data_IF_993173906349
#
_entry.id   IF_993173906349
#
_cell.length_a   1.000
_cell.length_b   1.000
_cell.length_c   1.000
_cell.angle_alpha   90.00
_cell.angle_beta   90.00
_cell.angle_gamma   90.00
#
_symmetry.space_group_name_H-M   'P 1'
#
loop_
_entity.id
_entity.type
_entity.pdbx_description
1 polymer ?
#
# COMPACT_ATOMS: atom_id res chain seq x y z
N UNK A 1 28.08 5.73 7.40
CA UNK A 1 26.81 5.87 7.16
C UNK A 1 26.91 4.18 7.14
N UNK A 2 25.62 3.99 7.55
CA UNK A 2 24.63 2.13 7.46
C UNK A 2 24.53 2.58 5.84
N UNK A 3 24.34 1.67 5.26
CA UNK A 3 23.21 1.59 3.90
C UNK A 3 22.74 0.59 3.69
N UNK A 4 20.96 0.65 3.09
CA UNK A 4 19.82 -0.42 3.44
C UNK A 4 20.16 -0.55 1.66
N UNK A 5 19.53 -1.65 2.02
CA UNK A 5 19.52 -2.56 0.49
C UNK A 5 18.17 -2.89 -0.21
N UNK A 6 18.03 -3.10 -1.02
CA UNK A 6 16.56 -3.51 -1.53
C UNK A 6 17.04 -5.07 -1.39
N UNK A 7 16.29 -6.09 -1.55
CA UNK A 7 16.74 -7.42 -1.21
C UNK A 7 15.67 -7.94 -2.40
N UNK A 8 14.50 -7.70 -2.23
CA UNK A 8 13.04 -8.53 -2.93
C UNK A 8 12.00 -7.19 -2.91
N UNK A 9 11.42 -7.62 -4.00
CA UNK A 9 9.73 -6.67 -3.69
C UNK A 9 8.91 -7.50 -4.88
N UNK A 10 7.75 -7.91 -3.95
CA UNK A 10 6.59 -8.50 -4.61
C UNK A 10 5.17 -7.89 -4.33
N UNK A 11 4.15 -8.25 -5.12
CA UNK A 11 2.97 -7.91 -4.87
C UNK A 11 1.70 -8.85 -5.67
N UNK A 12 0.47 -8.61 -5.37
CA UNK A 12 -0.65 -9.30 -5.72
C UNK A 12 -1.21 -8.65 -6.56
N UNK A 13 -1.41 -9.31 -7.80
CA UNK A 13 -2.44 -8.28 -8.83
C UNK A 13 -3.51 -7.66 -8.27
N UNK A 14 -3.25 -6.60 -8.88
CA UNK A 14 -4.40 -5.28 -8.43
C UNK A 14 -6.07 -5.80 -8.86
N UNK A 15 -6.59 -6.01 -7.77
CA UNK A 15 -8.29 -5.79 -8.34
C UNK A 15 -9.23 -4.84 -8.20
N UNK A 16 -10.29 -4.62 -8.86
CA UNK A 16 -10.88 -3.17 -9.07
C UNK A 16 -11.78 -3.12 -7.21
N UNK A 17 -11.27 -2.08 -7.17
CA UNK A 17 -11.79 -1.41 -5.81
C UNK A 17 -13.48 -1.33 -5.45
N UNK A 18 -14.22 -2.17 -6.02
CA UNK A 18 -15.65 -1.57 -6.39
C UNK A 18 -16.40 -3.44 -5.64
N UNK A 19 -17.68 -2.59 -5.13
CA UNK A 19 -17.77 -3.91 -4.10
C UNK A 19 -18.58 -4.74 -5.28
N UNK A 20 -18.40 -6.38 -4.53
CA UNK A 20 -18.70 -7.07 -5.05
C UNK A 20 -18.09 -7.77 -6.77
N UNK A 21 -17.59 -6.73 -6.87
CA UNK A 21 -16.93 -6.90 -8.64
C UNK A 21 -15.26 -7.23 -8.80
N UNK A 22 -14.66 -6.81 -7.43
CA UNK A 22 -13.35 -7.15 -7.58
C UNK A 22 -12.62 -8.53 -7.67
N UNK A 23 -11.60 -8.85 -8.63
CA UNK A 23 -11.25 -10.75 -8.29
C UNK A 23 -11.13 -11.13 -7.05
N UNK A 24 -10.59 -10.25 -6.21
CA UNK A 24 -9.76 -9.92 -4.97
C UNK A 24 -10.88 -9.99 -4.04
N UNK A 25 -11.65 -9.39 -4.18
CA UNK A 25 -12.87 -8.76 -3.26
C UNK A 25 -13.20 -10.11 -2.07
N UNK A 26 -13.50 -11.26 -2.49
CA UNK A 26 -13.78 -12.50 -1.56
C UNK A 26 -12.52 -12.92 -0.67
N UNK A 27 -11.06 -12.41 -0.58
CA UNK A 27 -10.52 -12.54 0.57
C UNK A 27 -10.57 -11.88 1.24
N UNK A 28 -9.59 -11.96 2.39
CA UNK A 28 -9.46 -11.45 3.52
C UNK A 28 -8.44 -10.33 3.38
N UNK A 29 -8.15 -8.75 3.67
CA UNK A 29 -7.04 -7.83 3.61
C UNK A 29 -5.92 -8.78 4.54
N UNK A 30 -6.06 -9.07 5.48
CA UNK A 30 -5.03 -9.78 6.26
C UNK A 30 -4.35 -10.67 5.46
N UNK A 31 -4.82 -11.62 4.80
CA UNK A 31 -4.73 -12.58 4.06
C UNK A 31 -4.26 -12.30 3.05
N UNK A 32 -4.51 -11.26 2.04
CA UNK A 32 -3.59 -10.64 0.72
C UNK A 32 -2.36 -10.40 1.23
N UNK A 33 -1.59 -9.64 2.75
CA UNK A 33 -1.08 -9.48 3.25
C UNK A 33 0.20 -10.50 3.31
N UNK A 34 -0.76 -11.67 4.06
CA UNK A 34 0.06 -12.71 4.43
C UNK A 34 0.57 -13.54 2.83
N UNK A 35 0.28 -13.79 1.72
CA UNK A 35 0.30 -14.33 0.21
C UNK A 35 1.61 -13.11 0.18
N UNK A 36 1.89 -12.31 0.34
CA UNK A 36 2.64 -11.29 -0.16
C UNK A 36 4.21 -11.65 0.63
N UNK A 37 3.93 -11.51 2.22
CA UNK A 37 5.20 -12.32 3.26
C UNK A 37 5.41 -13.26 3.03
N UNK A 38 4.53 -14.45 2.50
CA UNK A 38 4.53 -16.08 2.45
C UNK A 38 5.49 -15.34 1.42
N UNK A 39 5.45 -14.93 0.57
CA UNK A 39 5.89 -15.11 -1.05
C UNK A 39 7.56 -14.59 -0.74
N UNK A 40 7.66 -13.72 -0.02
CA UNK A 40 8.79 -13.32 0.37
C UNK A 40 9.92 -14.13 1.17
N UNK A 41 9.17 -14.98 2.08
CA UNK A 41 9.91 -15.70 3.05
C UNK A 41 10.26 -16.96 1.90
N UNK A 42 9.49 -17.50 1.09
CA UNK A 42 10.19 -18.41 0.21
C UNK A 42 10.80 -18.48 -1.05
N UNK A 43 10.56 -16.86 -1.39
CA UNK A 43 11.25 -16.89 -2.19
C UNK A 43 13.08 -16.25 -2.15
N UNK A 44 13.39 -15.87 -0.77
CA UNK A 44 14.27 -16.03 -0.13
C UNK A 44 15.01 -16.49 0.55
N UNK A 45 14.57 -17.61 1.18
CA UNK A 45 14.99 -18.72 2.31
C UNK A 45 14.92 -18.20 3.74
N UNK A 46 14.15 -17.19 4.01
CA UNK A 46 14.36 -16.04 4.64
C UNK A 46 13.83 -16.62 5.83
N UNK A 47 15.26 -17.02 7.06
CA UNK A 47 14.52 -17.30 8.22
C UNK A 47 13.28 -15.68 8.55
N UNK A 48 12.07 -16.40 9.44
CA UNK A 48 11.39 -15.05 9.69
C UNK A 48 11.54 -14.79 11.24
N UNK A 49 12.62 -15.22 11.94
CA UNK A 49 13.10 -15.34 13.53
C UNK A 49 14.32 -14.15 13.37
N UNK A 50 14.94 -13.92 11.92
CA UNK A 50 15.72 -12.61 11.85
C UNK A 50 15.27 -11.20 11.26
N UNK A 51 13.74 -11.60 11.32
CA UNK A 51 13.22 -9.89 10.71
C UNK A 51 12.99 -8.98 12.02
N UNK A 52 13.37 -7.93 12.27
CA UNK A 52 12.94 -7.56 13.26
C UNK A 52 12.12 -6.80 13.38
N UNK A 53 11.43 -6.09 12.33
CA UNK A 53 10.00 -5.50 12.35
C UNK A 53 9.17 -5.47 10.77
N UNK A 54 8.14 -5.47 10.47
CA UNK A 54 7.73 -5.46 9.27
C UNK A 54 6.19 -4.27 9.31
N UNK A 55 6.99 -2.95 8.65
CA UNK A 55 6.09 -1.83 8.50
C UNK A 55 5.15 -1.74 7.42
N UNK A 56 3.94 -1.59 7.64
CA UNK A 56 2.70 -1.58 6.90
C UNK A 56 1.70 -0.80 6.84
N UNK A 57 1.67 -0.14 5.33
CA UNK A 57 0.54 0.55 5.28
C UNK A 57 -0.86 0.25 4.71
N UNK A 58 -1.53 0.83 5.38
CA UNK A 58 -2.98 1.19 5.15
C UNK A 58 -3.58 3.02 5.46
N UNK A 59 -4.55 3.20 4.48
CA UNK A 59 -5.15 4.08 5.09
C UNK A 59 -6.57 4.23 5.68
N UNK A 60 -7.44 2.86 5.54
CA UNK A 60 -7.97 2.67 6.45
C UNK A 60 -8.21 1.48 7.44
N UNK A 61 -8.00 2.32 8.52
CA UNK A 61 -7.53 1.14 9.49
C UNK A 61 -8.42 0.92 10.37
N UNK A 62 -9.66 -0.20 9.87
CA UNK A 62 -10.75 0.00 10.53
C UNK A 62 -11.52 -1.75 9.96
N UNK A 63 -12.08 -2.65 11.40
CA UNK A 63 -12.26 -3.48 11.13
C UNK A 63 -11.25 -4.56 10.72
N UNK A 64 -11.63 -5.17 9.75
CA UNK A 64 -10.47 -6.15 8.77
C UNK A 64 -9.32 -5.88 8.54
N UNK A 65 -8.55 -4.46 8.45
CA UNK A 65 -7.77 -3.68 8.17
C UNK A 65 -7.26 -2.62 9.81
N UNK A 66 -8.09 -3.21 10.42
CA UNK A 66 -7.79 -2.72 11.89
C UNK A 66 -6.71 -3.74 12.50
N UNK A 67 -6.50 -3.49 13.74
CA UNK A 67 -5.65 -3.90 15.01
C UNK A 67 -4.26 -4.66 14.36
N UNK A 68 -3.44 -3.29 13.94
CA UNK A 68 -2.24 -3.82 13.66
C UNK A 68 -1.97 -4.79 11.72
N UNK A 69 -2.70 -4.09 10.91
CA UNK A 69 -2.56 -5.02 9.65
C UNK A 69 -1.19 -5.90 8.97
N UNK A 70 -0.21 -5.03 9.62
CA UNK A 70 0.96 -5.57 9.26
C UNK A 70 1.30 -6.36 9.94
N UNK A 71 0.96 -6.88 11.38
CA UNK A 71 1.29 -8.02 12.02
C UNK A 71 0.48 -9.07 12.19
N UNK A 72 -0.79 -8.53 12.06
CA UNK A 72 -1.72 -10.10 11.34
C UNK A 72 -1.29 -10.49 10.55
N UNK A 73 -1.10 -10.02 8.92
CA UNK A 73 -0.49 -10.17 8.27
C UNK A 73 0.34 -11.56 8.33
N UNK A 74 1.92 -11.12 9.29
CA UNK A 74 2.92 -11.41 9.34
C UNK A 74 2.36 -12.88 10.10
N UNK A 75 1.65 -13.07 11.30
CA UNK A 75 1.14 -14.09 11.90
C UNK A 75 0.19 -15.21 10.55
N UNK A 76 -0.16 -14.09 10.06
CA UNK A 76 -1.11 -15.50 8.82
C UNK A 76 -0.29 -16.11 7.97
N UNK A 77 1.10 -15.48 7.70
CA UNK A 77 1.57 -16.12 6.36
C UNK A 77 2.41 -16.91 7.22
N UNK A 78 2.34 -17.39 8.80
CA UNK A 78 3.27 -18.07 9.77
C UNK A 78 5.24 -17.28 9.78
N UNK A 79 4.68 -16.37 9.75
CA UNK A 79 6.27 -15.66 10.58
C UNK A 79 6.40 -15.60 12.13
N UNK A 80 7.66 -15.83 12.23
CA UNK A 80 8.25 -16.03 13.91
C UNK A 80 7.43 -15.14 14.99
N UNK A 81 7.17 -15.01 15.57
CA UNK A 81 6.49 -14.27 16.72
C UNK A 81 7.67 -13.43 17.02
N UNK A 82 8.92 -13.51 16.91
CA UNK A 82 9.99 -12.32 17.12
C UNK A 82 9.32 -11.36 15.93
N UNK A 83 9.12 -11.71 15.00
CA UNK A 83 9.10 -9.91 14.03
C UNK A 83 8.06 -9.16 14.76
N UNK A 84 8.83 -8.72 15.22
CA UNK A 84 7.34 -7.39 15.37
C UNK A 84 6.82 -6.66 13.84
N UNK A 85 5.82 -6.06 14.45
CA UNK A 85 5.39 -5.20 13.60
C UNK A 85 4.29 -3.77 14.07
N UNK A 86 4.39 -2.76 12.95
CA UNK A 86 3.23 -1.99 12.67
C UNK A 86 2.96 -1.26 11.88
N UNK A 87 1.41 -0.78 12.40
CA UNK A 87 0.72 -0.19 11.12
C UNK A 87 0.74 1.19 10.84
N UNK A 88 1.02 2.17 10.01
CA UNK A 88 0.80 3.23 9.17
C UNK A 88 -0.27 4.14 8.53
N UNK A 89 -0.97 4.98 8.53
CA UNK A 89 -1.70 5.96 7.63
C UNK A 89 -1.01 7.14 7.32
N UNK A 90 -0.34 7.09 6.21
CA UNK A 90 0.07 8.58 5.37
C UNK A 90 -1.12 8.41 4.24
N UNK A 91 -2.08 8.33 3.87
CA UNK A 91 -3.25 8.04 2.94
C UNK A 91 -2.43 7.56 1.62
N UNK A 92 -2.61 7.95 0.96
CA UNK A 92 -1.94 7.46 -0.71
C UNK A 92 -0.04 7.53 -0.61
N UNK A 93 0.40 7.91 0.02
CA UNK A 93 1.76 8.03 0.46
C UNK A 93 2.23 6.91 1.66
N UNK A 94 1.35 6.03 1.72
CA UNK A 94 1.52 5.22 2.99
C UNK A 94 3.14 4.23 3.04
N UNK A 95 2.64 4.00 1.62
CA UNK A 95 3.36 2.85 0.44
C UNK A 95 5.15 3.46 0.80
N UNK A 96 5.55 4.51 0.58
CA UNK A 96 6.73 5.26 0.39
C UNK A 96 7.13 5.53 1.52
N UNK A 97 6.10 6.22 2.58
CA UNK A 97 6.76 6.04 3.68
C UNK A 97 6.94 5.14 4.38
N UNK A 98 6.48 3.65 4.90
CA UNK A 98 6.63 2.13 5.20
C UNK A 98 8.65 2.32 4.42
N UNK A 99 8.63 2.10 3.16
CA UNK A 99 10.02 1.91 2.85
C UNK A 99 10.71 2.82 3.61
N UNK A 100 10.62 4.03 3.41
CA UNK A 100 11.29 5.26 4.03
C UNK A 100 11.85 4.89 5.71
N UNK A 101 10.99 4.62 6.13
CA UNK A 101 10.97 4.14 7.89
C UNK A 101 11.96 3.33 7.80
N UNK A 102 11.80 1.62 6.74
CA UNK A 102 12.34 0.71 7.36
C UNK A 102 13.54 1.11 6.38
N UNK A 103 13.72 2.08 5.52
CA UNK A 103 15.58 2.50 4.95
C UNK A 103 15.65 3.13 6.00
N UNK A 104 15.00 4.14 6.99
CA UNK A 104 15.93 4.66 7.96
C UNK A 104 16.25 3.71 9.56
N UNK A 105 15.61 2.94 9.72
CA UNK A 105 15.84 2.00 10.56
C UNK A 105 17.19 1.06 10.73
N UNK A 106 17.30 0.48 9.14
CA UNK A 106 18.64 0.20 8.91
C UNK A 106 19.81 0.79 8.96
N UNK A 107 19.67 2.44 8.37
CA UNK A 107 20.34 3.19 8.25
C UNK A 107 20.81 3.98 9.75
N UNK A 108 20.25 3.37 10.60
CA UNK A 108 20.33 4.07 11.94
C UNK A 108 21.29 3.08 12.84
N UNK A 109 21.05 1.71 12.40
CA UNK A 109 21.91 0.51 12.83
C UNK A 109 20.47 0.26 13.87
N UNK A 110 19.17 0.45 14.20
CA UNK A 110 18.16 0.10 14.94
C UNK A 110 17.82 -1.32 14.82
N UNK A 111 17.72 -1.41 13.30
CA UNK A 111 16.98 -2.90 13.08
C UNK A 111 18.28 -3.28 11.82
N UNK A 112 17.99 -4.86 11.17
CA UNK A 112 19.34 -5.20 11.00
C UNK A 112 18.18 -5.80 9.10
N UNK A 113 16.98 -6.35 9.46
CA UNK A 113 16.51 -6.89 8.55
C UNK A 113 14.76 -6.55 8.57
N UNK A 114 14.30 -5.51 7.64
CA UNK A 114 12.81 -4.95 8.06
C UNK A 114 11.85 -5.17 6.55
N UNK A 115 10.94 -5.44 6.83
CA UNK A 115 10.01 -5.66 5.66
C UNK A 115 8.97 -4.22 5.60
N UNK A 116 9.07 -3.90 4.44
CA UNK A 116 8.09 -2.75 4.23
C UNK A 116 6.99 -2.95 3.26
N UNK A 117 5.92 -2.58 3.08
CA UNK A 117 4.46 -2.74 2.33
C UNK A 117 3.63 -2.13 2.66
N UNK A 118 2.33 -2.62 2.13
CA UNK A 118 1.14 -1.74 2.56
C UNK A 118 -0.07 -3.19 1.70
N UNK A 119 -1.16 -2.64 2.41
CA UNK A 119 -2.83 -3.81 1.57
C UNK A 119 -3.60 -2.51 2.04
N UNK A 120 -4.87 -2.35 0.41
CA UNK A 120 -5.67 -1.61 0.87
C UNK A 120 -6.57 -2.39 0.14
N UNK A 121 -7.20 -2.72 0.52
CA UNK A 121 -8.71 -3.53 -0.08
C UNK A 121 -9.95 -2.23 -0.34
N UNK A 122 -10.14 -1.21 -1.55
CA UNK A 122 -10.90 -0.76 -1.70
C UNK A 122 -12.03 -1.11 -1.93
N UNK A 123 -12.73 -2.81 -2.53
CA UNK A 123 -13.79 -3.24 -2.74
C UNK A 123 -14.17 -3.30 -1.15
N UNK A 124 -13.52 -3.68 0.24
CA UNK A 124 -14.07 -3.50 1.40
C UNK A 124 -14.47 -2.51 1.64
N UNK A 125 -13.55 -1.54 1.91
CA UNK A 125 -14.11 -0.06 2.47
C UNK A 125 -14.81 0.44 2.02
N UNK A 126 -15.08 0.15 0.89
CA UNK A 126 -16.40 0.77 0.00
C UNK A 126 -17.24 -0.29 0.22
N UNK A 127 -17.48 -1.37 1.11
CA UNK A 127 -18.32 -2.02 1.52
C UNK A 127 -19.07 -1.63 3.01
N UNK A 128 -17.78 -0.89 3.79
CA UNK A 128 -17.88 -0.74 5.38
C UNK A 128 -18.54 1.12 5.42
N UNK A 129 -18.47 1.44 3.84
CA UNK A 129 -18.58 2.66 4.04
C UNK A 129 -20.29 2.97 4.27
N UNK A 130 -20.63 4.07 5.50
CA UNK A 130 -21.76 4.75 5.59
C UNK A 130 -22.16 5.84 4.58
N UNK A 131 -23.04 5.80 3.87
CA UNK A 131 -23.27 6.60 2.80
C UNK A 131 -23.74 8.01 3.76
N UNK A 132 -24.67 7.83 4.50
CA UNK A 132 -25.18 9.08 5.38
C UNK A 132 -24.47 9.90 6.22
N UNK A 133 -22.73 8.94 6.00
CA UNK A 133 -21.78 9.69 6.76
C UNK A 133 -20.79 9.88 6.31
N UNK A 134 -20.95 10.81 5.12
CA UNK A 134 -19.11 10.54 4.12
C UNK A 134 -18.05 11.69 4.92
N UNK A 135 -17.16 10.35 4.38
CA UNK A 135 -15.76 10.48 5.45
C UNK A 135 -15.30 12.13 4.81
N UNK A 136 -15.17 12.67 6.09
CA UNK A 136 -14.80 13.80 6.17
C UNK A 136 -13.21 13.84 6.90
N UNK A 137 -12.28 14.28 7.03
CA UNK A 137 -10.56 13.95 7.29
C UNK A 137 -10.54 15.24 8.63
N UNK A 138 -11.90 16.57 8.81
CA UNK A 138 -11.53 16.81 9.82
C UNK A 138 -12.77 15.97 10.85
N UNK A 139 -13.33 14.87 10.76
CA UNK A 139 -13.77 14.33 11.70
C UNK A 139 -14.47 15.27 12.15
N UNK A 140 -15.64 16.54 11.87
CA UNK A 140 -15.84 17.31 11.85
C UNK A 140 -15.31 18.12 13.49
N UNK A 141 -14.25 18.50 13.26
CA UNK A 141 -13.73 19.71 13.71
C UNK A 141 -13.57 21.28 13.42
N UNK A 142 -14.40 21.71 13.85
CA UNK A 142 -15.14 22.84 13.48
C UNK A 142 -13.65 23.98 13.36
N UNK A 143 -12.94 23.99 14.26
CA UNK A 143 -11.47 24.68 14.59
C UNK A 143 -10.70 24.54 13.50
N UNK A 144 -10.41 23.05 13.06
CA UNK A 144 -9.70 22.47 12.07
C UNK A 144 -10.14 23.23 10.26
N UNK A 145 -11.62 23.09 10.35
CA UNK A 145 -12.32 23.39 9.17
C UNK A 145 -12.42 25.35 9.05
N UNK A 146 -12.62 25.49 9.73
CA UNK A 146 -12.32 27.39 9.97
C UNK A 146 -10.83 27.94 9.13
N UNK A 147 -10.15 27.18 9.77
CA UNK A 147 -8.50 27.46 9.07
C UNK A 147 -8.44 26.78 8.23
N UNK A 148 -8.18 25.57 7.68
CA UNK A 148 -8.15 24.61 6.67
C UNK A 148 -9.06 23.90 5.53
N UNK A 149 -9.97 24.77 5.00
CA UNK A 149 -11.59 24.10 4.29
C UNK A 149 -10.72 22.40 3.81
N UNK A 150 -11.82 21.92 4.33
CA UNK A 150 -11.56 20.25 3.53
C UNK A 150 -12.41 20.28 2.51
N UNK A 151 -11.44 19.91 1.14
CA UNK A 151 -12.94 19.64 -0.31
C UNK A 151 -12.32 17.93 -0.51
N UNK A 152 -12.89 17.80 -1.39
CA UNK A 152 -12.95 16.13 -1.79
C UNK A 152 -11.98 16.01 -2.76
N UNK A 153 -11.25 14.90 -3.08
CA UNK A 153 -9.77 15.34 -3.70
C UNK A 153 -10.34 15.19 -5.42
N UNK A 154 -11.45 15.25 -6.09
CA UNK A 154 -11.63 15.25 -7.07
C UNK A 154 -12.15 17.05 -7.62
N UNK A 155 -12.88 17.91 -6.63
CA UNK A 155 -13.47 18.58 -6.68
C UNK A 155 -11.64 19.89 -6.22
N UNK A 156 -10.91 19.60 -5.60
CA UNK A 156 -9.94 19.82 -5.39
C UNK A 156 -8.86 20.51 -6.93
N UNK A 157 -8.56 19.04 -7.47
CA UNK A 157 -8.01 18.97 -8.57
C UNK A 157 -8.75 19.59 -9.71
N UNK A 158 -9.91 19.72 -9.60
CA UNK A 158 -10.97 20.57 -10.51
C UNK A 158 -10.49 22.40 -10.33
N UNK A 159 -10.18 22.12 -9.02
CA UNK A 159 -10.00 23.95 -8.40
C UNK A 159 -8.95 24.34 -9.24
N UNK A 160 -7.95 23.51 -9.20
CA UNK A 160 -6.27 23.50 -9.58
C UNK A 160 -6.50 23.67 -11.08
N UNK A 161 -7.14 22.55 -11.70
CA UNK A 161 -7.01 23.06 -13.00
C UNK A 161 -7.51 24.17 -13.60
N UNK A 162 -8.97 24.68 -12.48
CA UNK A 162 -9.26 26.19 -13.09
C UNK A 162 -8.60 27.15 -13.03
N UNK A 163 -7.41 27.25 -11.93
CA UNK A 163 -6.64 28.40 -11.28
C UNK A 163 -5.56 28.14 -12.37
N UNK A 164 -4.78 27.35 -12.77
CA UNK A 164 -3.80 26.78 -13.64
C UNK A 164 -4.30 26.86 -14.84
N UNK A 165 -5.40 27.20 -15.48
CA UNK A 165 -5.92 27.26 -16.97
C UNK A 165 -5.31 25.78 -17.91
N UNK A 166 -5.87 24.29 -16.91
CA UNK A 166 -5.53 23.10 -17.72
C UNK A 166 -7.06 22.69 -17.92
N UNK A 167 -6.85 22.66 -19.21
CA UNK A 167 -8.66 22.07 -19.83
C UNK A 167 -8.42 20.85 -19.98
N UNK A 168 -9.49 20.26 -20.29
CA UNK A 168 -9.96 19.36 -20.12
C UNK A 168 -9.29 18.10 -21.23
N UNK A 169 -8.52 18.39 -22.18
CA UNK A 169 -7.85 17.80 -23.54
C UNK A 169 -6.34 17.43 -23.02
N UNK A 170 -5.83 18.49 -21.96
CA UNK A 170 -4.51 17.93 -21.35
C UNK A 170 -4.32 17.28 -20.06
N UNK A 171 -5.25 17.29 -19.66
CA UNK A 171 -5.75 16.23 -18.87
C UNK A 171 -6.00 14.66 -19.72
N UNK A 172 -6.49 14.82 -20.53
CA UNK A 172 -6.81 13.47 -21.21
C UNK A 172 -5.70 12.83 -22.05
N UNK A 173 -4.83 13.73 -22.47
CA UNK A 173 -3.26 13.51 -23.27
C UNK A 173 -2.08 12.89 -22.02
N UNK A 174 -2.90 13.98 -20.52
CA UNK A 174 -1.41 12.92 -19.44
C UNK A 174 -1.97 11.28 -18.75
N UNK A 175 -3.52 11.59 -18.98
CA UNK A 175 -4.48 10.02 -19.00
C UNK A 175 -3.57 8.81 -20.13
N UNK A 176 -3.72 9.51 -21.56
CA UNK A 176 -3.09 8.30 -22.36
C UNK A 176 -1.73 8.13 -22.31
N UNK A 177 -1.19 8.99 -21.93
CA UNK A 177 0.51 8.54 -21.95
C UNK A 177 0.53 7.67 -20.26
N UNK A 178 0.29 8.18 -19.49
CA UNK A 178 0.42 6.87 -18.68
C UNK A 178 -0.69 5.78 -18.65
N UNK A 179 -1.25 5.67 -19.48
CA UNK A 179 -2.00 4.44 -19.65
C UNK A 179 -0.99 2.97 -20.51
N UNK A 180 -0.44 3.01 -21.38
CA UNK A 180 0.44 2.49 -21.93
C UNK A 180 1.14 1.43 -20.93
N UNK A 181 1.49 2.19 -20.20
CA UNK A 181 2.70 1.41 -19.12
C UNK A 181 1.73 0.43 -17.94
N UNK A 182 0.35 0.58 -18.26
CA UNK A 182 -0.64 0.09 -17.51
C UNK A 182 -1.24 -1.05 -17.97
N UNK A 183 -1.46 -1.47 -18.82
CA UNK A 183 -1.95 -2.15 -19.97
C UNK A 183 -1.16 -3.18 -20.97
N UNK A 184 -0.38 -2.82 -21.88
CA UNK A 184 0.26 -3.28 -22.66
C UNK A 184 1.42 -3.52 -22.01
N UNK A 185 1.76 -3.16 -21.01
CA UNK A 185 3.57 -3.81 -20.28
C UNK A 185 3.17 -5.45 -19.47
N UNK A 186 1.63 -5.12 -19.12
CA UNK A 186 1.35 -6.15 -18.56
C UNK A 186 1.18 -7.64 -18.88
N UNK A 187 0.56 -7.82 -20.47
CA UNK A 187 0.87 -8.95 -21.30
C UNK A 187 2.22 -10.02 -21.52
N UNK A 188 3.03 -8.96 -21.54
CA UNK A 188 4.16 -9.12 -21.81
C UNK A 188 5.47 -9.29 -21.04
N UNK A 189 5.89 -9.08 -19.79
CA UNK A 189 6.31 -9.34 -18.95
C UNK A 189 6.31 -10.18 -17.73
N UNK A 190 5.51 -10.86 -17.74
CA UNK A 190 4.99 -12.10 -16.66
C UNK A 190 5.71 -13.83 -17.12
N UNK A 191 6.61 -13.12 -17.71
CA UNK A 191 7.54 -14.35 -18.32
C UNK A 191 9.18 -13.98 -17.53
N UNK A 192 9.09 -14.25 -16.44
CA UNK A 192 10.43 -14.53 -15.33
C UNK A 192 10.60 -15.86 -15.71
N UNK A 193 11.58 -15.55 -16.87
CA UNK A 193 12.76 -16.33 -16.92
C UNK A 193 13.94 -16.39 -15.64
N UNK A 194 13.92 -17.65 -15.66
CA UNK A 194 15.20 -17.88 -14.48
C UNK A 194 16.44 -17.89 -15.09
N UNK A 195 17.24 -16.84 -14.97
CA UNK A 195 18.55 -17.36 -15.33
C UNK A 195 19.03 -18.85 -14.73
N UNK A 196 19.87 -19.27 -15.16
CA UNK A 196 20.76 -20.02 -14.11
C UNK A 196 21.73 -20.16 -13.83
N UNK A 197 22.23 -19.72 -12.48
CA UNK A 197 23.02 -19.80 -11.96
C UNK A 197 24.10 -20.52 -12.57
N UNK A 198 25.21 -19.32 -13.16
CA UNK A 198 26.75 -20.00 -13.39
C UNK A 198 27.59 -20.64 -12.41
N UNK A 199 27.59 -22.09 -12.55
CA UNK A 199 28.37 -23.02 -11.65
C UNK A 199 29.64 -22.39 -11.71
#
# INVERSE_FOLDING_TARGET
>A
MAEAYIIDACRTPRGVGKVGKGALAHLHPQHLGATVLAALRDRNDLNTADVDDIIWGTSTQKDKQGGDLGRMAALDAGYDTKASGVTLDRFCGSGITTVSLAAAQIMSGMEDVVIAGGTEMMSYTAQIADPKKPFMMDAGNLSLRAKHPQTQQGCSADAIATIEGIDRAAADQLYLRSTPYSISSWSSRLTIRGQPMAT
#
